data_IF_867511105405
#
_entry.id   IF_867511105405
#
_cell.length_a   1.000
_cell.length_b   1.000
_cell.length_c   1.000
_cell.angle_alpha   90.00
_cell.angle_beta   90.00
_cell.angle_gamma   90.00
#
_symmetry.space_group_name_H-M   'P 1'
#
loop_
_entity.id
_entity.type
_entity.pdbx_description
1 polymer ?
#
# COMPACT_ATOMS: atom_id res chain seq x y z
N UNK A 1 3.35 27.10 -13.86
CA UNK A 1 4.13 26.73 -12.93
C UNK A 1 5.93 26.98 -13.19
N UNK A 2 6.52 28.24 -13.86
CA UNK A 2 7.47 28.78 -13.87
C UNK A 2 7.82 29.67 -13.00
N UNK A 3 6.99 30.53 -12.97
CA UNK A 3 7.07 31.58 -12.04
C UNK A 3 7.12 31.83 -10.31
N UNK A 4 6.76 30.18 -9.75
CA UNK A 4 6.85 30.39 -8.24
C UNK A 4 8.11 29.06 -8.21
N UNK A 5 8.77 28.98 -9.13
CA UNK A 5 10.12 28.37 -9.58
C UNK A 5 11.52 29.61 -9.06
N UNK A 6 11.20 30.82 -9.79
CA UNK A 6 12.02 31.82 -9.54
C UNK A 6 12.13 32.77 -8.16
N UNK A 7 10.64 32.50 -8.14
CA UNK A 7 10.10 33.47 -6.29
C UNK A 7 11.19 32.59 -5.39
N UNK A 8 10.89 31.41 -5.04
CA UNK A 8 11.58 30.61 -3.82
C UNK A 8 13.74 30.70 -4.28
N UNK A 9 14.02 30.63 -5.38
CA UNK A 9 15.71 30.55 -6.09
C UNK A 9 16.27 31.88 -5.33
N UNK A 10 15.28 33.14 -5.51
CA UNK A 10 16.33 34.50 -5.24
C UNK A 10 16.49 34.34 -3.41
N UNK A 11 15.49 34.34 -2.56
CA UNK A 11 15.85 34.30 -1.37
C UNK A 11 17.11 33.39 -0.87
N UNK A 12 17.12 32.02 -1.47
CA UNK A 12 17.83 30.95 -1.22
C UNK A 12 19.30 31.65 -1.56
N UNK A 13 19.48 31.80 -2.32
CA UNK A 13 20.85 33.12 -3.02
C UNK A 13 21.39 33.72 -2.44
N UNK A 14 20.07 34.91 -2.07
CA UNK A 14 20.65 35.51 -1.08
C UNK A 14 21.08 35.00 0.41
N UNK A 15 20.69 34.04 0.63
CA UNK A 15 21.41 33.68 2.16
C UNK A 15 22.38 32.74 1.88
N UNK A 16 22.45 32.09 1.03
CA UNK A 16 23.98 31.67 0.58
C UNK A 16 25.17 32.52 0.12
N UNK A 17 24.67 33.26 -0.26
CA UNK A 17 25.99 35.01 -0.37
C UNK A 17 26.10 35.66 0.63
N UNK A 18 25.46 35.57 1.96
CA UNK A 18 25.57 36.07 2.77
C UNK A 18 26.20 35.04 3.66
N UNK A 19 26.15 34.13 3.81
CA UNK A 19 26.37 32.77 4.63
C UNK A 19 27.79 32.67 4.11
N UNK A 20 28.30 32.67 3.03
CA UNK A 20 29.65 32.99 2.09
C UNK A 20 30.75 33.83 2.23
N UNK A 21 30.07 34.81 2.66
CA UNK A 21 30.77 36.34 3.21
C UNK A 21 31.15 36.07 4.59
N UNK A 22 30.02 35.35 4.91
CA UNK A 22 30.27 35.57 6.39
C UNK A 22 31.73 34.65 6.48
N UNK A 23 31.34 33.36 5.83
CA UNK A 23 32.44 32.37 6.60
C UNK A 23 33.99 32.71 5.44
N UNK A 24 34.05 33.87 5.07
CA UNK A 24 34.77 34.25 4.40
C UNK A 24 35.65 35.57 5.31
N UNK A 25 35.04 36.17 5.94
CA UNK A 25 35.38 37.58 6.70
C UNK A 25 35.77 36.68 8.26
N UNK A 26 34.89 35.64 8.64
CA UNK A 26 35.78 34.66 10.09
C UNK A 26 37.03 34.03 9.59
N UNK A 27 37.17 33.49 8.31
CA UNK A 27 37.98 32.54 7.86
C UNK A 27 39.33 33.68 8.29
N UNK A 28 39.21 34.69 7.33
CA UNK A 28 40.03 36.35 7.03
C UNK A 28 40.92 36.53 8.83
N UNK A 29 39.93 36.87 9.37
CA UNK A 29 40.38 37.22 10.86
C UNK A 29 40.95 36.29 11.84
N UNK A 30 40.78 34.46 11.35
CA UNK A 30 41.33 33.47 11.73
C UNK A 30 42.77 33.45 11.49
N UNK A 31 42.86 33.60 10.25
CA UNK A 31 44.20 33.64 9.33
C UNK A 31 45.10 34.65 9.83
N UNK A 32 44.65 35.75 9.86
CA UNK A 32 45.55 37.08 10.45
C UNK A 32 45.97 36.92 11.88
N UNK A 33 45.11 36.06 12.37
CA UNK A 33 45.19 36.27 13.98
C UNK A 33 46.53 34.73 13.79
N UNK A 34 46.34 33.70 13.11
CA UNK A 34 47.13 32.25 13.06
C UNK A 34 48.95 33.18 12.41
N UNK A 35 48.52 34.11 11.21
CA UNK A 35 49.75 34.42 10.81
C UNK A 35 50.58 35.49 11.86
N UNK A 36 49.81 36.48 12.72
CA UNK A 36 50.23 36.79 13.88
C UNK A 36 51.09 36.33 15.05
N UNK A 37 50.47 34.98 15.33
CA UNK A 37 50.98 34.22 15.87
C UNK A 37 52.50 33.18 15.53
N UNK A 38 52.56 32.98 14.32
CA UNK A 38 53.58 32.49 13.42
C UNK A 38 54.61 33.65 13.24
N UNK A 39 54.41 34.60 13.28
CA UNK A 39 55.40 35.92 13.32
C UNK A 39 56.38 35.89 14.23
N UNK A 40 56.22 35.62 15.64
CA UNK A 40 56.45 35.36 17.00
C UNK A 40 57.60 34.53 16.80
N UNK A 41 59.00 34.97 16.87
CA UNK A 41 60.09 34.50 16.77
C UNK A 41 60.60 33.22 17.81
N UNK A 42 59.59 33.57 18.84
CA UNK A 42 59.46 33.06 20.11
C UNK A 42 59.16 31.81 20.40
N UNK A 43 58.20 31.35 19.76
CA UNK A 43 57.09 29.97 19.41
C UNK A 43 57.59 29.18 18.04
N UNK A 44 57.89 28.08 18.92
CA UNK A 44 57.92 27.17 17.69
C UNK A 44 56.61 26.72 16.70
N UNK A 45 56.81 26.42 15.57
CA UNK A 45 55.81 26.36 15.01
C UNK A 45 54.63 25.27 15.24
N UNK A 46 55.08 23.96 15.77
CA UNK A 46 54.45 22.47 16.33
C UNK A 46 53.46 23.20 18.21
N UNK A 47 54.52 24.65 18.43
CA UNK A 47 53.77 25.27 19.65
C UNK A 47 52.62 26.35 19.19
N UNK A 48 52.89 26.60 18.33
CA UNK A 48 51.98 27.82 17.77
C UNK A 48 50.40 26.93 17.37
N UNK A 49 50.43 25.74 16.78
CA UNK A 49 49.41 25.22 16.25
C UNK A 49 48.73 24.12 17.77
N UNK A 50 49.84 24.16 18.50
CA UNK A 50 48.77 23.55 19.68
C UNK A 50 48.18 24.83 20.57
N UNK A 51 48.82 25.87 20.34
CA UNK A 51 47.89 27.15 21.20
C UNK A 51 47.06 27.22 20.35
N UNK A 52 46.65 27.58 18.96
CA UNK A 52 45.69 27.64 18.27
C UNK A 52 44.58 26.04 18.66
N UNK A 53 44.79 25.56 18.58
CA UNK A 53 44.20 24.40 18.39
C UNK A 53 42.97 24.70 20.18
N UNK A 54 43.76 24.44 20.98
CA UNK A 54 43.40 24.71 22.53
C UNK A 54 42.99 25.98 22.73
N UNK A 55 43.36 27.16 22.16
CA UNK A 55 42.90 28.23 22.64
C UNK A 55 41.02 28.41 21.51
N UNK A 56 41.41 28.03 20.60
CA UNK A 56 39.80 27.57 19.80
C UNK A 56 39.03 26.32 20.52
N UNK A 57 39.35 25.34 21.26
CA UNK A 57 38.38 24.34 21.61
C UNK A 57 38.05 25.69 23.51
N UNK A 58 39.03 26.30 23.50
CA UNK A 58 38.69 26.94 25.17
C UNK A 58 37.81 28.31 24.67
N UNK A 59 37.18 28.89 23.20
CA UNK A 59 36.54 29.78 23.04
C UNK A 59 35.17 28.84 22.68
N UNK A 60 35.57 28.19 21.87
CA UNK A 60 34.18 26.94 21.43
C UNK A 60 33.48 26.72 22.68
N UNK A 61 34.15 26.34 24.19
CA UNK A 61 33.92 26.22 25.43
C UNK A 61 33.14 27.40 25.82
N UNK A 62 33.98 28.83 26.02
CA UNK A 62 33.20 29.68 26.16
C UNK A 62 32.15 30.32 25.61
N UNK A 63 31.62 30.12 24.43
CA UNK A 63 30.84 30.17 23.52
C UNK A 63 29.94 29.49 24.05
N UNK A 64 30.17 27.72 24.18
CA UNK A 64 28.83 26.87 25.23
C UNK A 64 28.25 27.58 26.13
N UNK A 65 28.93 27.53 26.85
CA UNK A 65 29.06 27.88 28.81
C UNK A 65 28.36 29.73 28.86
N UNK A 66 28.73 30.23 28.26
CA UNK A 66 28.11 31.84 28.52
C UNK A 66 26.33 31.69 27.49
N UNK A 67 26.53 30.91 26.02
CA UNK A 67 25.43 31.38 25.32
C UNK A 67 24.47 30.19 25.70
N UNK A 68 24.72 29.34 26.20
CA UNK A 68 23.86 27.82 26.94
C UNK A 68 22.64 28.63 27.96
N UNK A 69 22.90 29.03 29.10
CA UNK A 69 22.25 29.77 29.94
C UNK A 69 21.78 31.04 29.69
N UNK A 70 22.47 31.61 29.22
CA UNK A 70 21.52 32.97 28.16
C UNK A 70 20.31 32.64 27.46
N UNK A 71 20.88 31.79 26.86
CA UNK A 71 19.56 30.82 25.56
C UNK A 71 18.44 30.14 26.79
N UNK A 72 18.70 29.27 27.48
CA UNK A 72 17.97 28.71 28.51
C UNK A 72 17.14 29.28 29.49
N UNK A 73 17.62 30.27 29.78
CA UNK A 73 17.16 31.80 30.81
C UNK A 73 16.50 32.09 29.88
N UNK A 74 16.69 32.80 28.85
CA UNK A 74 15.79 33.87 27.85
C UNK A 74 14.53 32.79 27.55
N UNK A 75 14.70 31.47 26.73
CA UNK A 75 13.68 30.47 26.37
C UNK A 75 12.83 30.62 27.66
N UNK A 76 12.93 30.11 29.07
CA UNK A 76 12.24 30.06 30.20
C UNK A 76 11.38 30.90 30.41
N UNK A 77 12.40 32.59 30.26
CA UNK A 77 11.94 33.71 30.84
C UNK A 77 10.02 33.76 30.10
N UNK A 78 10.17 33.40 28.56
CA UNK A 78 9.44 33.86 27.40
C UNK A 78 8.30 32.97 27.49
N UNK A 79 8.80 31.09 27.94
CA UNK A 79 7.80 30.54 28.34
C UNK A 79 6.80 30.70 29.54
N UNK A 80 7.77 30.97 30.67
CA UNK A 80 6.72 31.31 31.55
C UNK A 80 5.63 32.47 31.94
N UNK A 81 5.96 32.97 30.79
CA UNK A 81 4.51 34.53 30.31
C UNK A 81 3.58 34.22 29.43
N UNK A 82 3.74 32.75 28.69
CA UNK A 82 2.65 32.35 27.79
C UNK A 82 1.85 31.27 28.70
N UNK A 83 0.66 31.14 28.56
CA UNK A 83 0.19 29.89 28.91
C UNK A 83 -0.21 28.77 27.57
N UNK A 84 0.63 28.70 26.95
CA UNK A 84 0.99 27.84 25.41
C UNK A 84 1.25 26.65 26.22
N UNK A 85 0.83 25.67 25.71
CA UNK A 85 1.34 24.23 25.74
C UNK A 85 2.43 23.91 25.16
N UNK A 86 2.24 24.09 24.10
CA UNK A 86 3.33 23.94 22.75
C UNK A 86 4.76 24.10 23.42
N UNK A 87 4.71 25.43 23.53
CA UNK A 87 5.97 26.14 24.04
C UNK A 87 6.92 25.50 25.39
N UNK A 88 5.93 25.01 26.67
CA UNK A 88 6.13 24.36 27.45
C UNK A 88 7.21 22.74 27.05
N UNK A 89 6.32 22.11 26.08
CA UNK A 89 6.39 20.68 25.61
C UNK A 89 8.01 21.46 25.05
N UNK A 90 8.34 21.82 24.27
CA UNK A 90 9.76 22.06 23.30
C UNK A 90 10.95 22.36 24.69
N UNK A 91 10.47 23.39 25.92
CA UNK A 91 11.57 23.29 26.73
C UNK A 91 11.73 22.02 27.26
N UNK A 92 10.75 21.12 27.59
CA UNK A 92 10.66 19.76 28.95
C UNK A 92 11.49 18.79 28.05
N UNK A 93 11.62 18.93 26.67
CA UNK A 93 12.05 17.49 25.66
C UNK A 93 13.51 18.39 25.39
N UNK A 94 13.70 19.21 26.05
CA UNK A 94 15.25 19.74 25.11
C UNK A 94 15.66 20.74 24.58
N UNK A 95 14.65 20.89 23.52
CA UNK A 95 14.80 21.15 22.03
C UNK A 95 15.70 22.12 21.85
N UNK A 96 15.76 22.97 22.69
CA UNK A 96 16.84 24.36 23.23
C UNK A 96 17.75 23.96 23.86
N UNK A 97 17.96 23.36 24.51
CA UNK A 97 19.30 22.33 25.00
C UNK A 97 20.43 21.90 23.66
N UNK A 98 19.48 20.95 23.17
CA UNK A 98 20.36 20.71 22.33
C UNK A 98 20.39 21.35 20.39
N UNK A 99 20.07 22.91 20.74
CA UNK A 99 19.91 23.92 19.72
C UNK A 99 21.23 24.48 20.13
N UNK A 100 21.61 24.67 21.57
CA UNK A 100 22.84 25.51 21.91
C UNK A 100 24.17 24.96 21.77
N UNK A 101 23.71 23.35 21.73
CA UNK A 101 25.18 22.61 20.61
C UNK A 101 25.18 22.91 19.40
N UNK A 102 24.46 23.55 18.56
CA UNK A 102 25.51 24.24 17.29
C UNK A 102 26.02 24.91 17.22
N UNK A 103 26.33 25.93 18.06
CA UNK A 103 26.80 27.00 18.09
C UNK A 103 28.07 26.81 18.46
N UNK A 104 28.82 26.28 19.04
CA UNK A 104 30.21 25.49 18.85
C UNK A 104 30.71 24.96 17.72
N UNK A 105 29.68 23.78 17.51
CA UNK A 105 29.88 22.99 16.35
C UNK A 105 29.94 23.86 15.19
N UNK A 106 29.54 24.50 15.12
CA UNK A 106 29.51 26.04 13.69
C UNK A 106 30.49 27.15 13.93
N UNK A 107 30.74 27.05 14.84
CA UNK A 107 32.24 28.28 15.46
C UNK A 107 33.49 27.19 14.97
N UNK A 108 33.33 26.16 15.66
CA UNK A 108 34.78 25.73 15.27
C UNK A 108 34.78 25.66 13.80
N UNK A 109 33.84 24.43 13.00
CA UNK A 109 33.80 24.47 11.57
C UNK A 109 34.18 26.02 10.55
N UNK A 110 33.41 26.90 10.79
CA UNK A 110 34.04 28.28 10.30
C UNK A 110 35.30 28.75 10.85
N UNK A 111 36.19 28.48 11.58
CA UNK A 111 37.43 29.00 11.93
C UNK A 111 38.47 28.04 11.64
N UNK A 112 37.88 27.04 11.47
CA UNK A 112 39.43 25.96 11.19
C UNK A 112 40.20 26.16 9.88
N UNK A 113 39.15 26.44 8.45
CA UNK A 113 40.19 26.49 7.98
C UNK A 113 40.96 27.66 7.56
N UNK A 114 40.47 29.28 8.75
CA UNK A 114 41.15 30.42 8.78
C UNK A 114 42.59 29.73 9.58
N UNK A 115 42.44 29.36 11.04
CA UNK A 115 43.42 28.88 11.82
C UNK A 115 44.67 27.54 11.42
N UNK A 116 44.04 27.05 10.96
CA UNK A 116 44.85 25.69 10.46
C UNK A 116 45.29 25.66 8.80
N UNK A 117 45.61 26.56 8.23
CA UNK A 117 45.89 26.83 6.88
C UNK A 117 46.93 26.28 6.42
N UNK A 118 47.95 26.28 7.32
CA UNK A 118 49.48 25.37 7.28
C UNK A 118 49.42 24.04 7.23
N UNK A 119 48.53 23.62 8.02
CA UNK A 119 47.88 22.22 8.24
C UNK A 119 46.29 21.84 7.71
N UNK A 120 46.69 21.59 6.12
CA UNK A 120 46.01 21.26 5.59
C UNK A 120 45.12 19.75 5.83
N UNK A 121 45.97 18.95 6.76
CA UNK A 121 45.38 17.69 7.07
C UNK A 121 44.96 17.79 8.51
N UNK A 122 45.13 18.60 9.38
CA UNK A 122 44.66 18.74 10.67
C UNK A 122 43.30 19.32 10.47
N UNK A 123 43.71 20.55 9.30
CA UNK A 123 42.35 21.27 9.30
C UNK A 123 40.86 20.27 8.79
N UNK A 124 41.20 19.60 7.70
CA UNK A 124 40.40 18.28 7.07
C UNK A 124 39.92 17.63 8.37
N UNK A 125 40.77 16.96 9.04
CA UNK A 125 39.76 16.19 10.41
C UNK A 125 38.94 17.03 11.51
N UNK A 126 39.49 18.07 11.55
CA UNK A 126 38.89 18.92 12.66
C UNK A 126 37.37 19.48 11.98
N UNK A 127 37.56 19.63 11.01
CA UNK A 127 36.16 19.81 10.02
C UNK A 127 35.31 18.92 9.91
N UNK A 128 36.35 17.62 9.37
CA UNK A 128 35.21 16.37 9.24
C UNK A 128 34.34 16.01 11.07
N UNK A 129 35.55 16.36 12.23
CA UNK A 129 34.68 16.33 13.12
C UNK A 129 33.88 16.73 14.01
N UNK A 130 33.72 18.67 13.30
CA UNK A 130 32.79 19.66 13.45
C UNK A 130 31.43 19.41 12.64
N UNK A 131 31.90 18.79 11.44
CA UNK A 131 30.48 18.48 10.60
C UNK A 131 30.26 17.21 11.74
N UNK A 132 30.20 16.06 11.82
CA UNK A 132 30.08 15.20 12.83
C UNK A 132 28.87 15.92 14.03
N UNK A 133 29.84 16.26 14.49
CA UNK A 133 29.39 16.98 16.01
C UNK A 133 28.20 18.11 15.20
N UNK A 134 27.93 18.77 14.54
CA UNK A 134 26.49 19.21 13.79
C UNK A 134 25.41 18.38 13.38
N UNK A 135 26.21 17.22 12.43
CA UNK A 135 25.00 16.05 11.83
C UNK A 135 24.15 15.39 13.77
N UNK A 136 25.09 15.35 14.39
CA UNK A 136 24.28 14.32 15.22
C UNK A 136 23.68 15.71 16.20
N UNK A 137 24.18 16.96 16.51
CA UNK A 137 23.04 17.77 17.16
C UNK A 137 21.69 18.05 16.55
N UNK A 138 22.06 18.17 15.42
CA UNK A 138 21.07 18.31 14.40
C UNK A 138 19.92 17.35 14.53
N UNK A 139 20.27 15.61 14.72
CA UNK A 139 19.78 14.92 14.60
C UNK A 139 18.82 14.39 16.16
N UNK A 140 19.07 15.15 17.25
CA UNK A 140 18.95 14.95 18.59
C UNK A 140 18.11 15.99 18.75
N UNK A 141 18.44 17.34 18.21
CA UNK A 141 16.88 17.98 17.71
C UNK A 141 16.05 17.61 17.40
N UNK A 142 16.15 17.42 16.09
CA UNK A 142 14.90 16.68 15.16
C UNK A 142 14.40 15.77 16.69
N UNK A 143 15.22 14.69 17.24
CA UNK A 143 14.53 13.76 18.15
C UNK A 143 13.70 14.04 19.42
N UNK A 144 14.49 16.08 19.36
CA UNK A 144 13.26 16.35 20.74
C UNK A 144 12.31 17.15 20.49
N UNK A 145 12.46 17.41 18.84
CA UNK A 145 11.03 18.02 18.36
C UNK A 145 9.78 17.14 18.28
N UNK A 146 10.44 15.87 17.59
CA UNK A 146 9.40 14.80 17.47
C UNK A 146 8.88 14.59 19.09
N UNK A 147 9.54 14.43 19.77
CA UNK A 147 9.13 14.04 21.31
C UNK A 147 8.32 15.13 21.79
N UNK A 148 8.55 16.55 21.70
CA UNK A 148 7.24 17.26 22.14
C UNK A 148 6.26 17.39 21.12
N UNK A 149 6.60 17.03 19.99
CA UNK A 149 4.96 17.05 19.40
C UNK A 149 4.00 16.39 19.17
N UNK A 150 4.66 15.06 19.74
CA UNK A 150 4.14 13.62 20.69
C UNK A 150 3.30 14.02 21.65
N UNK A 151 4.13 14.52 23.12
CA UNK A 151 3.58 15.39 24.27
C UNK A 151 2.00 16.22 24.00
N UNK A 152 2.71 17.44 22.63
CA UNK A 152 1.54 18.14 22.46
C UNK A 152 0.13 17.34 22.16
N UNK A 153 0.39 16.57 21.10
CA UNK A 153 -0.99 15.88 20.89
C UNK A 153 -1.70 15.23 21.29
N UNK A 154 -0.64 14.36 22.54
CA UNK A 154 -1.37 14.01 23.55
C UNK A 154 -2.20 14.52 24.62
N UNK A 155 -2.01 15.54 24.79
CA UNK A 155 -2.25 16.81 25.85
C UNK A 155 -3.88 17.82 25.07
N UNK A 156 -3.19 17.32 23.87
CA UNK A 156 -4.70 18.24 23.27
C UNK A 156 -5.99 17.64 23.18
N UNK A 157 -6.89 18.32 23.06
CA UNK A 157 -8.24 17.71 23.34
C UNK A 157 -8.58 16.67 22.23
N UNK A 158 -8.06 16.63 21.44
CA UNK A 158 -8.28 15.85 20.07
C UNK A 158 -7.28 14.56 20.41
N UNK A 159 -6.77 14.50 20.87
CA UNK A 159 -5.29 13.01 21.58
C UNK A 159 -5.80 11.83 21.91
N UNK A 160 -5.20 11.35 21.30
CA UNK A 160 -5.93 9.74 21.30
C UNK A 160 -6.50 9.11 20.29
N UNK A 161 -7.09 10.14 18.65
CA UNK A 161 -7.97 9.08 17.87
C UNK A 161 -6.72 8.65 16.81
N UNK A 162 -5.83 9.22 17.25
CA UNK A 162 -4.40 8.50 16.16
C UNK A 162 -3.41 8.15 17.37
N UNK A 163 -2.48 6.86 16.81
CA UNK A 163 -1.37 6.57 17.30
C UNK A 163 -0.46 7.31 16.19
N UNK A 164 -0.13 8.17 17.02
CA UNK A 164 1.27 9.21 16.82
C UNK A 164 2.41 8.35 16.94
N UNK A 165 2.65 7.35 18.08
CA UNK A 165 4.15 6.51 18.18
C UNK A 165 4.54 6.02 16.87
N UNK A 166 4.04 5.66 17.15
CA UNK A 166 4.18 4.51 15.48
C UNK A 166 4.69 5.71 14.26
N UNK A 167 4.13 7.11 13.57
CA UNK A 167 4.97 7.75 12.78
C UNK A 167 5.94 8.60 13.33
N UNK A 168 5.83 8.57 14.96
CA UNK A 168 7.02 9.32 15.20
C UNK A 168 8.50 8.33 15.38
N UNK A 169 7.96 7.44 15.58
CA UNK A 169 9.66 6.00 15.59
C UNK A 169 10.08 5.96 14.23
N UNK A 170 8.85 6.53 12.98
CA UNK A 170 9.49 6.31 11.01
C UNK A 170 10.39 7.10 10.72
N UNK A 171 9.92 8.28 11.41
CA UNK A 171 10.22 9.57 11.10
C UNK A 171 11.48 10.21 11.77
N UNK A 172 11.16 9.58 12.75
CA UNK A 172 13.37 9.22 13.87
C UNK A 172 14.05 8.01 12.96
N UNK A 173 13.71 7.08 12.47
CA UNK A 173 13.95 5.99 12.10
C UNK A 173 14.73 6.90 10.52
N UNK A 174 13.86 7.03 9.93
CA UNK A 174 14.65 8.38 8.76
C UNK A 174 15.51 9.31 9.18
N UNK A 175 15.26 9.51 10.11
CA UNK A 175 16.50 10.75 10.32
C UNK A 175 17.29 10.75 10.55
N UNK A 176 17.61 9.28 11.50
CA UNK A 176 19.02 8.41 11.90
C UNK A 176 19.79 8.03 10.92
N UNK A 177 18.48 7.35 9.57
CA UNK A 177 19.09 6.97 8.12
C UNK A 177 19.74 7.78 7.78
N UNK A 178 19.67 8.93 7.89
CA UNK A 178 20.01 10.42 7.16
C UNK A 178 21.42 10.88 8.05
N UNK A 179 21.10 10.85 9.02
CA UNK A 179 22.03 11.09 9.86
C UNK A 179 23.42 10.20 9.45
N UNK A 180 23.26 8.79 9.69
CA UNK A 180 24.00 8.07 9.54
C UNK A 180 24.87 7.98 7.77
N UNK A 181 23.97 8.47 7.03
CA UNK A 181 24.55 8.48 5.20
C UNK A 181 25.52 9.75 5.54
N UNK A 182 24.86 11.03 6.25
CA UNK A 182 25.97 11.95 6.19
C UNK A 182 27.03 11.97 7.02
N UNK A 183 27.27 10.89 8.18
CA UNK A 183 28.24 10.72 8.97
C UNK A 183 29.73 10.02 8.06
N UNK A 184 28.54 8.83 7.46
CA UNK A 184 29.23 7.94 6.52
C UNK A 184 30.31 8.99 5.75
N UNK A 185 29.22 9.92 4.81
CA UNK A 185 30.10 10.74 4.06
C UNK A 185 31.41 11.39 3.81
N UNK A 186 30.92 12.00 5.23
CA UNK A 186 32.36 12.78 5.84
C UNK A 186 33.71 11.95 6.41
N UNK A 187 33.48 10.99 6.57
CA UNK A 187 34.54 9.97 7.33
C UNK A 187 35.00 9.59 5.61
N UNK A 188 33.83 8.96 5.02
CA UNK A 188 34.92 8.48 3.94
C UNK A 188 35.29 9.73 2.80
N UNK A 189 35.05 10.52 2.80
CA UNK A 189 35.61 11.90 2.00
C UNK A 189 34.63 11.98 0.52
N UNK A 190 33.48 11.09 0.40
CA UNK A 190 32.73 11.31 -0.39
C UNK A 190 31.23 11.96 -0.46
N UNK A 191 31.14 12.35 -1.75
CA UNK A 191 29.15 13.24 -1.56
C UNK A 191 28.34 12.26 -0.91
N UNK A 192 27.44 12.36 -0.16
CA UNK A 192 26.59 11.99 0.12
C UNK A 192 25.71 11.49 -0.87
N UNK A 193 25.74 12.37 -2.15
CA UNK A 193 24.29 11.61 -3.42
C UNK A 193 25.30 10.36 -4.00
N UNK A 194 26.50 10.04 -4.41
CA UNK A 194 27.18 9.50 -4.30
C UNK A 194 27.36 7.52 -3.31
N UNK A 195 27.41 8.06 -1.86
CA UNK A 195 26.60 6.77 -1.22
C UNK A 195 25.23 6.33 -1.52
N UNK A 196 24.41 7.82 -1.51
CA UNK A 196 22.45 7.00 -1.82
C UNK A 196 22.83 6.84 -2.97
N UNK A 197 23.34 6.82 -4.37
CA UNK A 197 23.61 6.34 -5.59
C UNK A 197 23.82 4.77 -5.49
N UNK A 198 25.03 4.98 -4.96
CA UNK A 198 25.61 3.18 -4.62
C UNK A 198 24.59 2.34 -3.97
N UNK A 199 23.86 3.10 -2.91
CA UNK A 199 23.06 2.24 -1.88
C UNK A 199 21.33 2.00 -2.67
N UNK A 200 21.26 3.01 -3.69
CA UNK A 200 20.12 2.62 -4.59
C UNK A 200 20.24 1.67 -5.39
N UNK A 201 21.51 1.55 -6.25
CA UNK A 201 21.66 0.26 -7.03
C UNK A 201 22.18 -0.97 -6.41
N UNK A 202 22.29 -0.95 -5.01
CA UNK A 202 22.22 -2.23 -4.36
C UNK A 202 21.09 -2.77 -3.62
N UNK A 203 20.30 -1.81 -3.41
CA UNK A 203 19.12 -1.75 -3.04
C UNK A 203 18.14 -1.99 -3.98
N UNK A 204 17.72 -1.94 -5.32
CA UNK A 204 17.34 -2.62 -6.54
C UNK A 204 17.63 -3.78 -6.99
N UNK A 205 18.94 -3.87 -7.07
CA UNK A 205 19.47 -5.80 -6.99
C UNK A 205 18.80 -6.26 -5.96
N UNK A 206 18.45 -6.17 -4.81
CA UNK A 206 18.39 -6.66 -3.57
C UNK A 206 16.62 -6.95 -3.99
N UNK A 207 15.97 -6.32 -4.29
CA UNK A 207 15.02 -6.12 -4.38
C UNK A 207 14.36 -6.74 -5.28
N UNK A 208 15.09 -6.67 -6.93
CA UNK A 208 14.83 -7.62 -7.85
C UNK A 208 15.07 -9.31 -7.37
N UNK A 209 15.82 -9.45 -6.24
CA UNK A 209 16.40 -10.70 -5.71
C UNK A 209 15.33 -11.38 -4.99
N UNK A 210 14.70 -10.56 -4.07
CA UNK A 210 13.58 -10.86 -3.62
C UNK A 210 12.33 -10.39 -3.85
N UNK A 211 12.26 -9.99 -4.73
CA UNK A 211 10.80 -9.56 -5.38
C UNK A 211 9.37 -10.82 -5.24
N UNK A 212 9.73 -12.17 -5.68
CA UNK A 212 8.55 -13.22 -5.75
C UNK A 212 8.87 -13.48 -4.10
N UNK A 213 9.50 -13.28 -3.16
CA UNK A 213 9.07 -13.84 -1.81
C UNK A 213 8.58 -12.69 -1.01
N UNK A 214 8.99 -11.40 -1.65
CA UNK A 214 8.09 -9.98 -0.90
C UNK A 214 6.75 -10.51 -1.53
N UNK A 215 6.54 -10.56 -3.19
CA UNK A 215 5.11 -10.59 -3.49
C UNK A 215 4.14 -11.37 -2.50
N UNK A 216 5.25 -13.17 -2.55
CA UNK A 216 4.07 -14.06 -2.30
C UNK A 216 3.75 -13.71 -0.36
N UNK A 217 4.95 -12.91 0.34
CA UNK A 217 4.77 -12.69 1.36
C UNK A 217 3.34 -11.86 1.89
N UNK A 218 3.37 -10.98 0.99
CA UNK A 218 2.12 -9.83 1.08
C UNK A 218 0.84 -10.81 0.17
N UNK A 219 1.27 -11.47 -0.29
CA UNK A 219 -0.01 -12.48 -0.92
C UNK A 219 -0.40 -13.05 0.23
N UNK A 220 0.27 -13.81 1.19
CA UNK A 220 0.09 -14.85 2.00
C UNK A 220 -0.56 -13.63 3.11
N UNK A 221 -0.23 -12.92 3.45
CA UNK A 221 -1.13 -11.78 4.44
C UNK A 221 -2.55 -11.65 4.16
N UNK A 222 -2.74 -11.44 2.25
CA UNK A 222 -4.11 -10.84 1.85
C UNK A 222 -4.82 -11.64 1.73
N UNK A 223 -4.82 -13.20 1.80
CA UNK A 223 -5.00 -14.11 1.70
C UNK A 223 -5.97 -14.47 2.80
N UNK A 224 -5.29 -14.55 3.67
CA UNK A 224 -5.53 -15.08 4.93
C UNK A 224 -6.51 -13.71 5.97
N UNK A 225 -5.97 -12.33 5.91
CA UNK A 225 -7.05 -10.81 6.17
C UNK A 225 -7.90 -11.73 6.02
N UNK A 226 -7.74 -11.55 3.93
CA UNK A 226 -9.66 -11.64 3.24
C UNK A 226 -10.30 -12.54 3.57
N UNK A 227 -9.88 -13.57 3.95
CA UNK A 227 -10.28 -15.28 4.27
C UNK A 227 -10.72 -15.41 2.64
N UNK A 228 -9.90 -15.37 1.98
CA UNK A 228 -10.29 -15.93 0.59
C UNK A 228 -9.68 -16.73 -0.05
N UNK A 229 -9.18 -17.70 0.85
CA UNK A 229 -8.38 -18.81 0.87
C UNK A 229 -8.32 -19.85 2.52
N UNK A 230 -8.83 -21.01 2.29
CA UNK A 230 -8.13 -21.65 3.65
C UNK A 230 -8.49 -22.95 3.24
N UNK A 231 -7.15 -23.94 4.17
CA UNK A 231 -7.18 -25.18 4.16
C UNK A 231 -8.08 -25.97 4.23
N UNK A 232 -8.17 -26.99 3.47
CA UNK A 232 -9.77 -27.35 3.55
C UNK A 232 -10.56 -27.09 2.00
N UNK A 233 -10.34 -26.45 1.55
CA UNK A 233 -10.87 -25.07 0.59
C UNK A 233 -10.83 -26.13 -1.11
N UNK A 234 -12.18 -26.35 -1.22
CA UNK A 234 -11.75 -26.73 -2.87
C UNK A 234 -11.91 -25.45 -3.56
N UNK A 235 -11.01 -25.53 -4.32
CA UNK A 235 -10.19 -24.39 -5.54
C UNK A 235 -9.97 -25.48 -6.74
N UNK A 236 -10.81 -24.05 -7.52
CA UNK A 236 -10.57 -24.77 -9.07
C UNK A 236 -9.86 -23.05 -9.59
N UNK A 237 -8.13 -23.59 -10.74
CA UNK A 237 -7.55 -22.64 -10.82
C UNK A 237 -6.79 -23.18 -12.04
N UNK A 238 -7.82 -22.96 -13.61
CA UNK A 238 -7.62 -23.65 -14.74
C UNK A 238 -6.28 -23.84 -15.20
N UNK A 239 -5.61 -22.19 -14.51
CA UNK A 239 -4.02 -21.55 -15.26
C UNK A 239 -3.27 -22.24 -14.56
N UNK A 240 -3.38 -22.97 -13.72
CA UNK A 240 -1.99 -23.47 -12.96
C UNK A 240 -2.52 -25.16 -12.96
N UNK A 241 -3.63 -25.79 -13.84
CA UNK A 241 -3.90 -27.55 -13.44
C UNK A 241 -4.16 -27.36 -12.40
N UNK A 242 -5.03 -26.50 -11.22
CA UNK A 242 -5.72 -27.38 -10.13
C UNK A 242 -6.73 -27.00 -9.80
N UNK A 243 -7.49 -28.18 -9.34
CA UNK A 243 -8.66 -28.94 -9.28
C UNK A 243 -8.73 -29.86 -8.29
N UNK A 244 -9.00 -29.19 -7.07
CA UNK A 244 -8.92 -30.33 -6.01
C UNK A 244 -9.06 -29.07 -4.41
N UNK A 245 -8.26 -30.29 -3.58
CA UNK A 245 -8.53 -29.63 -1.82
C UNK A 245 -6.85 -28.46 -1.48
N UNK A 246 -7.19 -27.42 -0.77
CA UNK A 246 -6.31 -26.84 0.10
C UNK A 246 -5.80 -27.92 0.75
N UNK A 247 -4.68 -28.58 0.98
CA UNK A 247 -3.95 -29.19 1.77
C UNK A 247 -2.90 -28.40 2.64
N UNK A 248 -2.09 -27.42 2.03
CA UNK A 248 -1.54 -26.43 3.01
C UNK A 248 -1.18 -24.60 2.71
N UNK A 249 -1.13 -24.06 2.95
CA UNK A 249 -1.38 -22.35 3.03
C UNK A 249 0.19 -21.56 3.42
N UNK A 250 1.13 -22.27 2.44
CA UNK A 250 2.49 -21.48 2.86
C UNK A 250 2.74 -20.36 2.38
N UNK A 251 3.93 -19.32 2.88
CA UNK A 251 3.85 -18.04 2.62
C UNK A 251 4.53 -17.81 1.62
N UNK A 252 4.87 -18.61 0.39
CA UNK A 252 5.25 -18.51 -0.83
C UNK A 252 4.75 -18.93 -1.97
N UNK A 253 3.78 -20.42 -1.17
CA UNK A 253 3.37 -21.12 -2.26
C UNK A 253 2.23 -22.00 -1.18
N UNK A 254 0.86 -21.98 -2.48
CA UNK A 254 -0.08 -22.90 -1.79
C UNK A 254 -0.11 -24.14 -2.74
N UNK A 255 -0.14 -25.19 -1.32
CA UNK A 255 -0.54 -27.16 -2.40
C UNK A 255 -1.53 -27.72 -1.99
N UNK A 256 -2.02 -27.78 -3.34
CA UNK A 256 -3.48 -27.96 -3.92
C UNK A 256 -3.80 -29.42 -4.47
N UNK A 257 -4.51 -30.38 -3.66
CA UNK A 257 -4.32 -32.22 -3.74
C UNK A 257 -5.25 -32.06 -4.80
N UNK A 258 -5.31 -32.59 -6.26
CA UNK A 258 -6.40 -32.74 -7.11
C UNK A 258 -7.03 -34.05 -6.85
N UNK A 259 -8.21 -34.32 -7.80
CA UNK A 259 -9.08 -35.22 -7.52
C UNK A 259 -8.24 -36.59 -7.87
N UNK A 260 -7.49 -36.56 -8.90
CA UNK A 260 -6.19 -37.33 -9.10
C UNK A 260 -5.25 -38.28 -8.39
N UNK A 261 -5.16 -37.53 -7.29
CA UNK A 261 -4.20 -37.47 -6.03
C UNK A 261 -2.62 -36.84 -6.47
N UNK A 262 -2.93 -36.10 -7.54
CA UNK A 262 -1.35 -35.14 -7.56
C UNK A 262 -1.66 -33.92 -6.73
N UNK A 263 -0.43 -33.21 -6.56
CA UNK A 263 -0.11 -32.10 -5.74
C UNK A 263 0.29 -31.06 -6.28
N UNK A 264 -0.25 -29.96 -7.05
CA UNK A 264 -0.21 -28.85 -7.22
C UNK A 264 0.06 -27.93 -6.71
N UNK A 265 1.81 -27.04 -6.88
CA UNK A 265 1.74 -25.96 -6.13
C UNK A 265 1.91 -25.05 -6.84
N UNK A 266 1.08 -23.80 -7.08
CA UNK A 266 0.83 -22.41 -6.88
C UNK A 266 1.73 -21.42 -5.97
N UNK A 267 2.06 -20.80 -6.84
CA UNK A 267 2.93 -19.36 -5.93
C UNK A 267 1.76 -18.65 -5.35
N UNK A 268 1.70 -18.34 -4.23
CA UNK A 268 0.75 -17.32 -3.76
C UNK A 268 0.68 -16.00 -4.05
N UNK A 269 1.21 -15.66 -4.68
CA UNK A 269 0.83 -14.47 -5.27
C UNK A 269 0.12 -14.34 -7.33
N UNK A 270 0.27 -15.56 -7.41
CA UNK A 270 -1.00 -15.88 -7.80
C UNK A 270 -2.13 -16.00 -8.32
N UNK A 271 -2.31 -16.90 -6.74
CA UNK A 271 -3.99 -16.46 -5.36
C UNK A 271 -4.79 -14.61 -5.94
N UNK A 272 -3.93 -13.60 -5.87
CA UNK A 272 -4.03 -12.73 -6.02
C UNK A 272 -3.60 -11.80 -7.31
N UNK A 273 -2.90 -12.24 -8.18
CA UNK A 273 -2.64 -11.81 -9.39
C UNK A 273 -3.77 -12.03 -10.88
N UNK A 274 -4.15 -13.58 -10.29
CA UNK A 274 -4.94 -14.18 -11.24
C UNK A 274 -6.91 -14.30 -10.33
N UNK A 275 -7.34 -14.97 -11.53
CA UNK A 275 -8.70 -15.24 -10.53
C UNK A 275 -8.76 -16.68 -10.47
N UNK A 276 -9.07 -17.10 -9.44
CA UNK A 276 -9.71 -18.83 -9.12
C UNK A 276 -11.16 -18.59 -8.20
N UNK A 277 -11.32 -19.83 -8.45
CA UNK A 277 -12.86 -20.42 -7.97
C UNK A 277 -12.47 -21.25 -6.68
N UNK A 278 -13.25 -20.49 -5.48
CA UNK A 278 -13.26 -21.14 -4.59
C UNK A 278 -15.10 -21.58 -4.70
N UNK A 279 -14.47 -23.03 -3.84
CA UNK A 279 -16.09 -23.89 -4.17
C UNK A 279 -16.31 -24.09 -2.25
N UNK A 280 -16.13 -23.15 -1.36
CA UNK A 280 -16.52 -22.95 -0.43
C UNK A 280 -17.88 -22.71 -0.17
N UNK A 281 -18.29 -21.40 -0.70
CA UNK A 281 -19.45 -21.47 -0.73
C UNK A 281 -20.48 -22.37 -1.46
N UNK A 282 -20.30 -23.07 -2.05
CA UNK A 282 -21.27 -24.40 -2.43
C UNK A 282 -21.31 -25.58 -1.59
N UNK A 283 -20.12 -25.56 -0.68
CA UNK A 283 -20.01 -26.65 0.32
C UNK A 283 -20.03 -26.13 1.49
N UNK A 284 -21.39 -25.23 1.47
CA UNK A 284 -21.54 -24.33 3.06
C UNK A 284 -22.64 -24.26 2.35
N UNK A 285 -23.52 -23.94 1.38
CA UNK A 285 -24.85 -24.00 1.04
C UNK A 285 -25.53 -25.04 1.13
N UNK A 286 -26.76 -24.65 1.92
CA UNK A 286 -27.91 -25.82 1.57
C UNK A 286 -28.46 -26.37 0.08
N UNK A 287 -27.62 -26.01 -0.97
CA UNK A 287 -28.22 -27.29 -1.81
C UNK A 287 -26.50 -27.78 -3.05
N UNK A 288 -26.75 -28.66 -3.37
CA UNK A 288 -26.02 -28.58 -4.66
C UNK A 288 -26.32 -28.60 -5.90
N UNK A 289 -25.71 -27.67 -6.64
CA UNK A 289 -26.20 -27.41 -8.05
C UNK A 289 -26.12 -28.78 -9.14
N UNK A 290 -27.45 -28.69 -9.90
CA UNK A 290 -27.67 -29.47 -10.71
C UNK A 290 -27.81 -28.87 -12.15
N UNK A 291 -26.68 -28.86 -13.19
CA UNK A 291 -26.56 -28.27 -14.83
C UNK A 291 -26.55 -29.76 -15.23
N UNK A 292 -27.74 -29.69 -16.18
CA UNK A 292 -28.18 -30.74 -17.08
C UNK A 292 -28.77 -30.09 -19.00
N UNK A 293 -28.09 -30.36 -19.59
CA UNK A 293 -29.29 -30.36 -21.01
C UNK A 293 -29.22 -31.35 -21.26
N UNK A 294 -30.59 -31.84 -21.45
CA UNK A 294 -31.57 -32.38 -22.84
C UNK A 294 -31.88 -32.24 -24.02
N UNK A 295 -30.95 -32.44 -24.80
CA UNK A 295 -30.99 -31.91 -26.50
C UNK A 295 -32.50 -32.92 -27.19
N UNK A 296 -33.22 -31.87 -27.92
CA UNK A 296 -34.47 -32.39 -28.08
C UNK A 296 -34.42 -32.27 -29.99
N UNK A 297 -34.04 -33.15 -30.97
CA UNK A 297 -34.41 -32.95 -31.86
C UNK A 297 -34.99 -32.16 -32.82
N UNK A 298 -34.67 -30.85 -33.49
CA UNK A 298 -35.23 -30.02 -34.35
C UNK A 298 -36.79 -30.44 -34.71
N UNK A 299 -36.29 -31.82 -35.48
CA UNK A 299 -37.23 -32.53 -36.65
C UNK A 299 -39.15 -32.96 -35.76
N UNK A 300 -38.32 -33.14 -34.33
CA UNK A 300 -39.39 -33.43 -33.52
C UNK A 300 -40.67 -32.09 -33.30
N UNK A 301 -40.00 -30.99 -33.30
CA UNK A 301 -40.72 -29.57 -32.87
C UNK A 301 -41.69 -29.63 -34.12
N UNK A 302 -42.80 -29.21 -33.01
CA UNK A 302 -44.40 -29.06 -34.03
C UNK A 302 -45.07 -27.84 -32.80
N UNK A 303 -46.34 -27.16 -33.43
CA UNK A 303 -47.04 -26.46 -32.84
C UNK A 303 -48.21 -28.03 -32.49
N UNK A 304 -48.79 -27.54 -31.47
CA UNK A 304 -49.60 -28.52 -30.66
C UNK A 304 -51.36 -28.04 -31.48
N UNK A 305 -51.72 -28.95 -31.53
CA UNK A 305 -53.28 -29.66 -31.98
C UNK A 305 -54.16 -29.44 -30.84
N UNK A 306 -55.28 -29.33 -30.67
CA UNK A 306 -56.61 -29.91 -29.79
C UNK A 306 -56.45 -31.15 -28.80
N UNK A 307 -55.68 -32.07 -29.67
CA UNK A 307 -55.66 -33.54 -29.15
C UNK A 307 -54.77 -33.27 -28.25
N UNK A 308 -53.46 -32.92 -28.58
CA UNK A 308 -52.43 -33.05 -27.66
C UNK A 308 -52.24 -31.93 -26.51
N UNK A 309 -53.01 -30.91 -26.45
CA UNK A 309 -53.43 -30.30 -25.52
C UNK A 309 -54.17 -30.68 -24.63
N UNK A 310 -55.21 -31.36 -25.01
CA UNK A 310 -56.09 -32.24 -24.07
C UNK A 310 -55.61 -32.68 -23.31
N UNK A 311 -54.82 -34.02 -23.85
CA UNK A 311 -53.63 -34.58 -23.56
C UNK A 311 -52.64 -34.04 -22.16
N UNK A 312 -52.25 -33.21 -22.96
CA UNK A 312 -51.30 -32.75 -21.71
C UNK A 312 -51.95 -32.08 -20.35
N UNK A 313 -53.17 -31.34 -20.48
CA UNK A 313 -53.98 -31.18 -19.52
C UNK A 313 -54.34 -32.08 -18.49
N UNK A 314 -54.27 -33.33 -18.54
CA UNK A 314 -54.25 -34.34 -17.94
C UNK A 314 -52.94 -34.53 -16.60
N UNK A 315 -52.14 -34.02 -17.09
CA UNK A 315 -50.80 -33.58 -16.82
C UNK A 315 -50.68 -32.79 -15.19
N UNK A 316 -51.00 -32.82 -14.02
CA UNK A 316 -51.48 -32.45 -12.93
C UNK A 316 -50.69 -30.64 -12.76
N UNK A 317 -49.73 -30.99 -12.99
CA UNK A 317 -48.77 -29.59 -13.22
C UNK A 317 -48.59 -28.92 -14.29
N UNK A 318 -49.25 -29.31 -15.06
CA UNK A 318 -49.50 -28.66 -16.42
C UNK A 318 -50.78 -27.62 -16.63
N UNK A 319 -51.93 -28.21 -16.32
CA UNK A 319 -53.14 -27.54 -16.54
C UNK A 319 -53.34 -26.45 -16.05
N UNK A 320 -53.01 -25.51 -14.83
CA UNK A 320 -52.97 -24.63 -14.82
C UNK A 320 -52.15 -23.03 -15.64
N UNK A 321 -50.73 -24.01 -16.23
CA UNK A 321 -50.11 -22.87 -17.28
C UNK A 321 -50.65 -23.34 -18.10
N UNK A 322 -51.20 -24.74 -18.47
CA UNK A 322 -51.88 -24.08 -20.26
C UNK A 322 -53.02 -23.32 -20.36
N UNK A 323 -53.72 -23.57 -19.47
CA UNK A 323 -55.11 -22.60 -19.24
C UNK A 323 -54.50 -20.32 -19.20
N UNK A 324 -54.11 -20.52 -18.53
CA UNK A 324 -53.03 -19.28 -17.89
C UNK A 324 -52.50 -19.21 -19.49
N UNK A 325 -51.96 -19.79 -20.13
CA UNK A 325 -50.88 -19.62 -21.20
C UNK A 325 -51.93 -19.60 -22.91
N UNK A 326 -53.11 -20.47 -22.53
CA UNK A 326 -53.82 -20.05 -24.13
C UNK A 326 -54.51 -19.22 -24.10
N UNK A 327 -55.34 -18.41 -22.89
CA UNK A 327 -55.48 -16.91 -22.07
C UNK A 327 -54.75 -15.38 -22.85
N UNK A 328 -53.22 -16.15 -22.64
CA UNK A 328 -52.54 -15.11 -22.95
C UNK A 328 -52.56 -15.02 -24.71
N UNK A 329 -52.43 -16.55 -24.98
CA UNK A 329 -52.27 -16.46 -26.57
C UNK A 329 -53.17 -15.96 -26.97
N UNK A 330 -54.47 -15.87 -26.54
CA UNK A 330 -56.07 -15.44 -26.92
C UNK A 330 -55.83 -14.46 -27.04
N UNK A 331 -55.82 -13.44 -26.04
CA UNK A 331 -55.34 -12.23 -26.08
C UNK A 331 -54.49 -11.25 -26.71
N UNK A 332 -53.59 -12.48 -27.20
CA UNK A 332 -52.52 -11.80 -28.18
C UNK A 332 -52.83 -11.56 -29.46
N UNK A 333 -53.68 -12.90 -29.80
CA UNK A 333 -54.21 -12.93 -31.35
C UNK A 333 -55.42 -12.16 -31.81
N UNK A 334 -56.32 -11.76 -30.48
CA UNK A 334 -57.84 -11.01 -31.13
C UNK A 334 -57.08 -9.68 -31.66
N UNK A 335 -55.77 -9.13 -31.26
CA UNK A 335 -55.23 -7.87 -31.88
C UNK A 335 -54.79 -7.68 -33.46
N UNK A 336 -55.28 -9.30 -33.90
CA UNK A 336 -54.68 -9.61 -35.36
C UNK A 336 -56.05 -9.71 -36.37
N UNK A 337 -55.70 -8.95 -37.52
CA UNK A 337 -56.70 -9.10 -38.72
C UNK A 337 -57.82 -10.30 -38.94
N UNK A 338 -58.58 -10.59 -38.61
CA UNK A 338 -59.85 -11.53 -39.05
C UNK A 338 -59.10 -11.99 -40.60
N UNK A 339 -59.05 -13.73 -40.52
CA UNK A 339 -58.57 -14.27 -41.72
C UNK A 339 -57.07 -14.82 -41.03
N UNK A 340 -56.11 -13.67 -40.68
CA UNK A 340 -54.60 -13.81 -40.66
C UNK A 340 -54.51 -14.97 -39.73
N UNK A 341 -55.36 -15.48 -39.51
CA UNK A 341 -54.48 -16.84 -37.95
C UNK A 341 -54.70 -18.46 -39.01
N UNK A 342 -55.64 -17.86 -40.30
CA UNK A 342 -55.63 -19.38 -40.93
C UNK A 342 -54.15 -19.72 -41.33
N UNK A 343 -53.34 -19.06 -41.60
CA UNK A 343 -52.01 -19.26 -42.02
C UNK A 343 -51.09 -19.17 -40.36
N UNK A 344 -50.22 -20.51 -40.08
CA UNK A 344 -49.96 -21.33 -39.11
C UNK A 344 -48.68 -20.69 -38.55
N UNK A 345 -48.00 -19.23 -39.43
CA UNK A 345 -46.67 -18.86 -39.04
C UNK A 345 -47.54 -17.35 -38.81
N UNK A 346 -48.63 -16.27 -38.61
CA UNK A 346 -49.09 -15.44 -37.81
C UNK A 346 -49.99 -16.11 -36.47
N UNK A 347 -49.42 -15.44 -35.97
CA UNK A 347 -50.12 -15.01 -34.10
C UNK A 347 -49.24 -16.02 -33.46
N UNK A 348 -49.48 -16.17 -32.10
CA UNK A 348 -49.18 -17.00 -31.25
C UNK A 348 -49.53 -17.79 -31.08
N UNK A 349 -49.15 -19.12 -31.20
CA UNK A 349 -48.96 -20.76 -30.82
C UNK A 349 -48.52 -21.34 -29.70
N UNK A 350 -48.93 -22.53 -29.19
CA UNK A 350 -47.93 -23.45 -28.52
C UNK A 350 -47.58 -24.45 -28.92
N UNK A 351 -45.88 -24.42 -28.62
CA UNK A 351 -44.84 -25.62 -29.42
C UNK A 351 -45.17 -27.11 -28.39
N UNK A 352 -44.73 -27.99 -28.78
CA UNK A 352 -44.65 -29.22 -27.48
C UNK A 352 -42.94 -28.82 -27.17
N UNK A 353 -42.18 -28.24 -27.80
CA UNK A 353 -40.94 -27.70 -26.82
C UNK A 353 -41.10 -26.27 -26.01
N UNK A 354 -41.92 -26.27 -25.95
CA UNK A 354 -42.47 -24.51 -25.05
C UNK A 354 -43.04 -25.22 -23.68
N UNK A 355 -43.79 -26.25 -24.35
CA UNK A 355 -44.62 -26.80 -22.89
C UNK A 355 -44.06 -27.91 -22.34
N UNK A 356 -43.16 -28.74 -23.00
CA UNK A 356 -42.14 -29.62 -22.85
C UNK A 356 -41.15 -28.68 -21.60
N UNK A 357 -40.15 -27.45 -21.55
CA UNK A 357 -39.94 -26.28 -21.08
C UNK A 357 -40.41 -26.31 -19.37
N UNK A 358 -42.14 -25.88 -19.81
CA UNK A 358 -42.24 -25.29 -18.41
C UNK A 358 -42.98 -26.85 -17.91
N UNK A 359 -43.10 -27.84 -18.89
CA UNK A 359 -43.14 -29.13 -17.45
C UNK A 359 -42.34 -29.06 -16.85
N UNK A 360 -40.99 -29.00 -17.43
CA UNK A 360 -39.88 -29.42 -16.43
C UNK A 360 -40.07 -28.12 -15.23
N UNK A 361 -39.75 -27.01 -15.43
CA UNK A 361 -39.70 -26.06 -14.99
C UNK A 361 -41.02 -26.29 -13.35
N UNK A 362 -42.64 -26.55 -13.81
CA UNK A 362 -43.43 -26.95 -13.03
C UNK A 362 -42.86 -28.09 -12.02
N UNK A 363 -42.53 -28.71 -12.39
CA UNK A 363 -42.52 -30.32 -11.72
C UNK A 363 -40.70 -30.22 -11.24
N UNK A 364 -40.14 -29.82 -11.19
CA UNK A 364 -38.76 -29.09 -10.25
C UNK A 364 -39.18 -27.76 -8.78
N UNK A 365 -40.00 -27.21 -9.53
CA UNK A 365 -41.24 -26.57 -8.40
C UNK A 365 -41.61 -26.84 -7.56
N UNK A 366 -42.26 -28.16 -7.95
CA UNK A 366 -43.08 -29.00 -7.18
C UNK A 366 -42.37 -30.09 -6.64
N UNK A 367 -41.02 -30.77 -7.02
CA UNK A 367 -40.14 -31.36 -5.96
C UNK A 367 -39.59 -31.22 -4.75
N UNK A 368 -39.81 -31.87 -3.95
CA UNK A 368 -39.26 -31.91 -2.70
C UNK A 368 -37.98 -31.48 -2.40
N UNK A 369 -36.96 -32.69 -3.16
CA UNK A 369 -35.96 -32.65 -2.90
C UNK A 369 -35.26 -31.57 -3.76
N UNK A 370 -35.93 -30.64 -4.35
CA UNK A 370 -35.06 -29.02 -4.73
C UNK A 370 -35.27 -27.77 -4.44
N UNK A 371 -34.45 -27.34 -3.82
CA UNK A 371 -34.07 -26.35 -3.35
C UNK A 371 -34.66 -24.89 -3.58
N UNK A 372 -36.04 -24.48 -3.49
CA UNK A 372 -36.75 -23.16 -3.83
C UNK A 372 -36.40 -21.87 -3.71
N UNK A 373 -35.70 -21.83 -2.99
CA UNK A 373 -35.10 -20.38 -2.55
C UNK A 373 -33.71 -20.10 -3.22
N UNK A 374 -33.01 -21.39 -3.95
CA UNK A 374 -31.95 -20.90 -4.92
C UNK A 374 -32.07 -20.76 -6.34
N UNK A 375 -31.48 -20.30 -6.83
CA UNK A 375 -32.12 -20.11 -8.58
C UNK A 375 -32.29 -21.55 -9.01
N UNK A 376 -33.73 -21.38 -10.04
CA UNK A 376 -33.91 -22.28 -10.58
C UNK A 376 -34.14 -21.47 -12.17
N UNK A 377 -33.55 -22.67 -12.99
CA UNK A 377 -33.87 -21.56 -14.24
C UNK A 377 -33.99 -22.76 -15.44
N UNK A 378 -35.46 -23.04 -16.33
CA UNK A 378 -35.11 -24.04 -17.45
C UNK A 378 -35.09 -23.37 -18.72
N UNK A 379 -34.22 -23.34 -19.71
CA UNK A 379 -34.10 -22.30 -20.96
C UNK A 379 -33.76 -22.83 -21.38
N UNK A 380 -33.98 -22.76 -23.24
CA UNK A 380 -33.26 -22.98 -24.34
C UNK A 380 -31.92 -22.46 -24.48
N UNK A 381 -30.77 -23.32 -24.77
CA UNK A 381 -29.49 -22.50 -25.54
C UNK A 381 -29.43 -22.59 -27.23
N UNK A 382 -28.10 -22.31 -27.38
CA UNK A 382 -27.72 -22.59 -28.57
C UNK A 382 -28.27 -23.59 -29.14
N UNK A 383 -28.16 -23.92 -30.18
CA UNK A 383 -27.77 -25.17 -30.62
C UNK A 383 -26.78 -25.26 -31.34
N UNK A 384 -26.11 -26.85 -31.36
CA UNK A 384 -24.49 -27.05 -31.41
C UNK A 384 -24.64 -27.95 -31.99
N UNK A 385 -25.29 -28.15 -33.38
CA UNK A 385 -25.60 -29.66 -34.22
C UNK A 385 -26.38 -30.76 -33.28
N UNK A 386 -26.60 -31.00 -32.41
CA UNK A 386 -26.90 -31.83 -31.83
C UNK A 386 -28.64 -32.09 -31.67
N UNK A 387 -29.11 -30.35 -31.85
CA UNK A 387 -30.74 -30.82 -31.97
C UNK A 387 -30.59 -29.19 -30.85
N UNK A 388 -31.76 -28.81 -30.57
CA UNK A 388 -32.32 -27.75 -29.35
C UNK A 388 -31.52 -28.33 -27.94
N UNK A 389 -30.54 -27.87 -27.12
CA UNK A 389 -30.83 -27.99 -25.43
C UNK A 389 -31.46 -27.27 -24.71
N UNK A 390 -32.39 -27.75 -24.03
CA UNK A 390 -32.93 -27.30 -22.62
C UNK A 390 -32.41 -27.50 -21.38
N UNK A 391 -31.48 -26.67 -21.15
CA UNK A 391 -30.64 -26.30 -19.83
C UNK A 391 -31.51 -26.72 -18.56
N UNK A 392 -31.54 -27.55 -17.87
CA UNK A 392 -31.91 -27.39 -16.40
C UNK A 392 -30.81 -27.10 -15.02
N UNK A 393 -30.91 -25.92 -14.02
CA UNK A 393 -30.14 -25.56 -14.08
C UNK A 393 -31.24 -25.31 -12.49
N UNK A 394 -30.77 -25.85 -11.50
CA UNK A 394 -31.00 -25.73 -10.15
C UNK A 394 -30.14 -26.35 -8.99
N UNK A 395 -31.15 -26.36 -7.80
CA UNK A 395 -29.94 -26.96 -6.46
C UNK A 395 -30.74 -28.19 -6.05
N UNK A 396 -30.19 -29.10 -5.52
CA UNK A 396 -30.91 -30.17 -4.87
C UNK A 396 -31.16 -29.56 -3.27
N UNK A 397 -32.02 -29.74 -2.55
CA UNK A 397 -31.58 -29.72 -0.82
C UNK A 397 -30.95 -31.21 -0.79
N UNK A 398 -29.90 -30.93 0.32
CA UNK A 398 -29.52 -31.84 0.60
C UNK A 398 -29.69 -32.33 1.94
#
# INVERSE_FOLDING_TARGET
MSETSAALKLPTQMLANQAAAIDSKVSNVAQDFSEWLGRQSWVPESLATLLLFVGMLALAAIIYFVFRPLILRGVAHYVGKTDIIWDNELVGHGVFRWLTHLLPGIFIFLLVPGLFKSEPSLANILRGASSLYIIISCYLIFDSVINATQAIYEKSPSGGRINLTTFAQVAKLLAALIAIILSLAIILGKSPVVLLGGLGVFASVLMLVFKDVILGFIAGIQLASNRMLSQGDWLEMTSYQADGSVELIGLTTVKVRNWDETITTIPTYALISSSFKNWRGMSESTGRRIKRSLFIDTSCIKFCDEKILKKLREIGHLAQYLDSKEEEIEKSNSKLREGSLSNQVNGRRLTNLGIFRAYIECYLKAHPNINQEMTLIVRQLATEGRGIPIEIYCFSSV
#
